data_IF_653745793279
#
_entry.id   IF_653745793279
#
_cell.length_a   1.000
_cell.length_b   1.000
_cell.length_c   1.000
_cell.angle_alpha   90.00
_cell.angle_beta   90.00
_cell.angle_gamma   90.00
#
_symmetry.space_group_name_H-M   'P 1'
#
loop_
_entity.id
_entity.type
_entity.pdbx_description
1 polymer ?
#
# COMPACT_ATOMS: atom_id res chain seq x y z
N UNK A 1 15.06 5.14 -6.51
CA UNK A 1 14.69 4.08 -6.30
C UNK A 1 13.45 4.14 -4.93
N UNK A 2 12.33 3.91 -5.50
CA UNK A 2 11.18 4.20 -4.31
C UNK A 2 10.89 2.98 -3.52
N UNK A 3 10.60 2.66 -2.47
CA UNK A 3 10.48 1.55 -1.87
C UNK A 3 8.65 1.73 -1.52
N UNK A 4 8.68 0.31 -1.28
CA UNK A 4 7.23 -0.07 -0.81
C UNK A 4 6.40 0.98 0.15
N UNK A 5 6.96 1.35 1.17
CA UNK A 5 6.53 2.43 2.13
C UNK A 5 6.07 3.87 1.70
N UNK A 6 7.57 4.07 1.08
CA UNK A 6 7.53 5.49 0.14
C UNK A 6 6.26 5.65 -0.91
N UNK A 7 6.13 4.46 -1.79
CA UNK A 7 5.33 4.10 -2.35
C UNK A 7 3.54 4.74 -2.02
N UNK A 8 3.71 3.82 -0.61
CA UNK A 8 1.99 4.01 0.15
C UNK A 8 1.84 6.12 0.31
N UNK A 9 2.78 6.12 1.00
CA UNK A 9 2.30 8.06 1.05
C UNK A 9 2.44 8.55 0.27
N UNK A 10 3.05 8.37 -1.26
CA UNK A 10 2.67 9.00 -2.26
C UNK A 10 1.54 8.70 -3.00
N UNK A 11 1.01 7.53 -2.58
CA UNK A 11 -0.61 6.94 -3.84
C UNK A 11 -1.47 7.76 -2.18
N UNK A 12 -1.31 7.69 -1.39
CA UNK A 12 -2.15 8.05 -0.08
C UNK A 12 -2.24 9.60 -0.26
N UNK A 13 -1.20 10.58 -0.57
CA UNK A 13 -1.42 11.78 -0.77
C UNK A 13 -2.09 12.15 -1.76
N UNK A 14 -1.68 11.48 -3.27
CA UNK A 14 -2.30 11.90 -4.58
C UNK A 14 -3.51 11.73 -4.31
N UNK A 15 -4.30 10.59 -3.88
CA UNK A 15 -5.83 9.55 -3.54
C UNK A 15 -6.60 10.15 -2.56
N UNK A 16 -5.70 10.05 -1.53
CA UNK A 16 -6.88 10.59 0.06
C UNK A 16 -8.23 11.28 -0.45
N UNK A 17 -7.88 11.88 -1.55
CA UNK A 17 -9.72 13.30 -1.71
C UNK A 17 -10.12 12.46 -2.54
N UNK A 18 -9.88 11.38 -3.41
CA UNK A 18 -10.63 10.57 -4.13
C UNK A 18 -11.36 9.19 -3.73
N UNK A 19 -10.03 8.11 -3.37
CA UNK A 19 -10.66 6.76 -2.60
C UNK A 19 -11.07 6.96 -1.36
N UNK A 20 -12.22 6.09 -1.11
CA UNK A 20 -12.77 5.92 0.42
C UNK A 20 -12.35 4.86 0.72
N UNK A 21 -11.35 4.67 1.94
CA UNK A 21 -11.18 3.34 2.58
C UNK A 21 -12.75 2.43 3.34
N UNK A 22 -12.22 1.49 2.86
CA UNK A 22 -13.50 0.52 3.99
C UNK A 22 -13.34 0.49 5.09
N UNK A 23 -13.05 -0.93 5.58
CA UNK A 23 -12.94 -1.73 6.66
C UNK A 23 -10.97 -1.48 6.66
N UNK A 24 -10.92 -1.05 8.19
CA UNK A 24 -9.50 -1.13 8.76
C UNK A 24 -8.67 -2.41 7.85
N UNK A 25 -7.32 -2.31 7.73
CA UNK A 25 -6.54 -3.41 7.35
C UNK A 25 -5.35 -3.28 7.96
N UNK A 26 -4.69 -4.35 8.81
CA UNK A 26 -3.23 -4.21 9.09
C UNK A 26 -2.31 -4.89 9.05
N UNK A 27 -1.21 -4.24 8.80
CA UNK A 27 -0.30 -5.67 7.99
C UNK A 27 0.25 -5.79 9.46
N UNK A 28 1.27 -7.42 9.56
CA UNK A 28 2.03 -7.89 10.49
C UNK A 28 3.63 -7.29 10.77
N UNK A 29 3.75 -6.55 9.53
CA UNK A 29 5.19 -5.56 9.22
C UNK A 29 5.63 -4.08 8.98
N UNK A 30 4.31 -3.94 9.55
CA UNK A 30 4.15 -2.44 9.07
C UNK A 30 4.38 -1.21 10.39
N UNK A 31 4.22 -2.04 11.47
CA UNK A 31 4.38 -1.74 13.02
C UNK A 31 5.56 -1.38 13.24
N UNK A 32 5.54 0.47 13.68
CA UNK A 32 6.90 1.42 13.89
C UNK A 32 7.18 1.78 12.74
N UNK A 33 6.63 1.51 11.31
CA UNK A 33 7.01 2.17 9.75
C UNK A 33 6.41 3.98 10.46
N UNK A 34 7.23 4.35 9.57
CA UNK A 34 6.79 5.72 9.66
C UNK A 34 5.55 6.04 8.66
N UNK A 35 5.38 4.88 7.90
CA UNK A 35 4.15 4.92 6.54
C UNK A 35 3.10 4.38 7.20
N UNK A 36 3.29 3.63 8.27
CA UNK A 36 1.85 2.54 8.78
C UNK A 36 0.97 3.57 8.51
N UNK A 37 0.18 4.32 8.81
CA UNK A 37 -1.18 5.02 8.18
C UNK A 37 -1.43 4.72 6.80
N UNK A 38 -0.13 5.07 5.77
CA UNK A 38 -0.20 5.60 4.51
C UNK A 38 -0.23 3.80 4.15
N UNK A 39 -0.04 2.82 4.62
CA UNK A 39 0.53 1.51 4.16
C UNK A 39 -1.13 0.95 4.68
N UNK A 40 -1.52 1.03 5.75
CA UNK A 40 -3.01 0.71 6.38
C UNK A 40 -3.85 1.32 5.14
N UNK A 41 -3.95 2.41 4.59
CA UNK A 41 -4.90 3.45 4.16
C UNK A 41 -5.06 2.69 2.33
N UNK A 42 -3.55 2.24 2.25
CA UNK A 42 -3.70 1.49 0.96
C UNK A 42 -4.33 0.10 0.90
N UNK A 43 -4.33 -0.49 2.32
CA UNK A 43 -5.04 -1.54 2.00
C UNK A 43 -6.32 -1.71 2.18
N UNK A 44 -7.27 -0.71 3.20
CA UNK A 44 -8.43 -0.25 3.09
C UNK A 44 -8.72 0.25 2.00
N UNK A 45 -8.11 0.53 0.92
CA UNK A 45 -8.53 1.12 0.10
C UNK A 45 -8.53 0.24 -1.12
N UNK A 46 -8.05 -1.21 -0.81
CA UNK A 46 -7.77 -2.23 -1.97
C UNK A 46 -6.62 -1.87 -2.71
N UNK A 47 -5.97 -0.58 -3.08
CA UNK A 47 -4.63 -0.40 -3.78
C UNK A 47 -4.17 -1.31 -3.44
N UNK A 48 -3.40 -2.18 -2.07
CA UNK A 48 -2.31 -2.91 -2.16
C UNK A 48 -3.14 -4.28 -1.73
N UNK A 49 -2.89 -5.77 -1.91
CA UNK A 49 -2.77 -6.95 -1.33
C UNK A 49 -1.47 -7.26 -0.49
N UNK A 50 -0.91 -7.15 0.24
CA UNK A 50 0.52 -7.12 0.60
C UNK A 50 1.83 -7.65 0.03
N UNK A 51 2.52 -8.48 0.33
CA UNK A 51 3.49 -8.81 -0.39
C UNK A 51 4.17 -10.43 -0.36
N UNK A 52 3.15 -11.37 0.55
CA UNK A 52 3.88 -12.50 0.69
C UNK A 52 2.63 -13.73 0.38
N UNK A 53 2.10 -14.05 -0.79
CA UNK A 53 0.95 -14.74 -0.99
C UNK A 53 1.31 -15.89 -0.53
N UNK A 54 0.27 -17.11 -0.16
CA UNK A 54 -1.30 -16.28 -0.25
C UNK A 54 -1.65 -16.00 0.83
N UNK A 55 -0.56 -15.79 1.88
CA UNK A 55 -1.55 -14.79 3.57
C UNK A 55 -1.64 -13.65 3.28
N UNK A 56 -0.81 -12.73 2.30
CA UNK A 56 -1.23 -11.77 1.85
C UNK A 56 -1.07 -10.62 3.08
N UNK A 57 -0.79 -11.27 4.45
CA UNK A 57 -0.83 -10.20 5.96
C UNK A 57 0.80 -9.66 5.99
N UNK A 58 1.23 -8.93 4.89
CA UNK A 58 2.71 -8.17 4.91
C UNK A 58 2.82 -7.26 4.29
N UNK A 59 3.18 -6.36 3.98
CA UNK A 59 3.06 -5.12 3.06
C UNK A 59 4.80 -4.89 3.04
N UNK A 60 5.79 -5.77 3.34
CA UNK A 60 7.29 -5.04 3.09
C UNK A 60 7.72 -4.00 2.73
N UNK A 61 7.41 -3.42 3.85
CA UNK A 61 7.62 -1.45 3.51
C UNK A 61 8.90 -1.37 3.17
N UNK A 62 10.10 -1.85 3.13
CA UNK A 62 11.07 -1.30 2.91
C UNK A 62 11.57 -2.16 1.59
N UNK A 63 11.20 -3.19 0.99
CA UNK A 63 11.30 -3.43 -0.38
C UNK A 63 11.35 -2.71 -1.52
N UNK A 64 11.66 -2.49 -2.50
CA UNK A 64 11.74 -1.43 -3.97
C UNK A 64 10.71 -2.07 -4.73
N UNK A 65 9.72 -0.93 -4.94
CA UNK A 65 8.65 -0.94 -6.07
C UNK A 65 9.34 -1.48 -7.28
N UNK A 66 8.71 -2.26 -7.58
CA UNK A 66 9.01 -2.32 -9.49
C UNK A 66 8.27 -1.91 -10.50
N UNK A 67 8.27 -1.63 -11.44
CA UNK A 67 7.46 -0.62 -12.44
C UNK A 67 6.54 -1.49 -12.69
N UNK A 68 6.34 -2.75 -12.57
CA UNK A 68 4.88 -4.06 -12.78
C UNK A 68 3.87 -3.76 -11.49
N UNK A 69 4.78 -3.42 -10.03
CA UNK A 69 3.80 -3.29 -8.48
C UNK A 69 3.56 -2.25 -9.09
N UNK A 70 4.03 -0.82 -9.45
CA UNK A 70 3.05 0.21 -9.77
C UNK A 70 2.32 0.56 -10.43
N UNK A 71 1.87 -0.03 -11.93
CA UNK A 71 1.04 -0.32 -12.92
C UNK A 71 -0.17 -1.23 -12.26
N UNK A 72 0.15 -2.29 -11.11
CA UNK A 72 -0.63 -3.20 -10.59
C UNK A 72 -1.67 -2.16 -9.85
N UNK A 73 -0.77 -1.33 -8.78
CA UNK A 73 -1.26 -0.54 -7.73
C UNK A 73 -2.40 0.81 -7.82
N UNK A 74 -1.49 1.36 -9.55
CA UNK A 74 -2.47 2.62 -10.48
C UNK A 74 -3.67 1.80 -11.03
N UNK A 75 -3.39 0.88 -11.49
CA UNK A 75 -4.51 -0.21 -12.01
C UNK A 75 -5.77 -0.39 -10.85
N UNK A 76 -5.66 -0.81 -9.72
CA UNK A 76 -6.24 -0.67 -8.37
C UNK A 76 -6.86 0.27 -7.91
N UNK A 77 -6.30 1.46 -8.19
CA UNK A 77 -6.56 3.01 -7.54
C UNK A 77 -7.87 3.34 -8.34
N UNK A 78 -7.10 3.31 -9.96
CA UNK A 78 -8.51 4.18 -11.10
C UNK A 78 -8.72 3.31 -12.14
N UNK A 79 -9.21 1.85 -11.47
CA UNK A 79 -9.58 0.77 -12.48
C UNK A 79 -10.77 -0.22 -11.86
#
# INVERSE_FOLDING_TARGET
KVTRGQMAAFLHRALGGVLTPGAPVTFVDDDGSIFEADIEWLGATGVTKGCNPPTNDSFCPGSQVTRAQMAAFLHRALG
#
